data_IF_913435294064
#
_entry.id   IF_913435294064
#
_cell.length_a   1.000
_cell.length_b   1.000
_cell.length_c   1.000
_cell.angle_alpha   90.00
_cell.angle_beta   90.00
_cell.angle_gamma   90.00
#
_symmetry.space_group_name_H-M   'P 1'
#
loop_
_entity.id
_entity.type
_entity.pdbx_description
1 polymer ?
#
# COMPACT_ATOMS: atom_id res chain seq x y z
N UNK A 1 -5.30 -1.44 7.13
CA UNK A 1 -5.51 0.09 7.07
C UNK A 1 -7.96 -0.04 6.85
N UNK A 2 -8.23 -0.50 6.20
CA UNK A 2 -9.27 -0.27 5.84
C UNK A 2 -10.20 -1.11 7.05
N UNK A 3 -10.18 -2.08 7.51
CA UNK A 3 -10.43 -2.47 9.47
C UNK A 3 -10.25 -1.52 9.93
N UNK A 4 -9.33 -0.76 10.42
CA UNK A 4 -9.21 0.48 11.13
C UNK A 4 -10.38 1.54 10.94
N UNK A 5 -10.64 1.75 9.74
CA UNK A 5 -11.40 3.06 9.24
C UNK A 5 -13.11 2.36 9.38
N UNK A 6 -13.51 1.11 8.80
CA UNK A 6 -14.41 0.02 8.46
C UNK A 6 -14.88 -1.11 9.73
N UNK A 7 -14.95 -0.57 11.05
CA UNK A 7 -14.69 -1.87 12.22
C UNK A 7 -16.11 -2.64 11.98
N UNK A 8 -15.48 -3.62 12.10
CA UNK A 8 -16.37 -5.16 12.04
C UNK A 8 -16.46 -5.79 10.51
N UNK A 9 -15.61 -4.82 9.50
CA UNK A 9 -16.32 -5.18 7.77
C UNK A 9 -15.16 -5.99 7.69
N UNK A 10 -15.00 -7.08 7.38
CA UNK A 10 -14.03 -8.00 6.65
C UNK A 10 -14.23 -7.87 5.17
N UNK A 11 -12.97 -8.62 4.96
CA UNK A 11 -12.24 -7.92 3.20
C UNK A 11 -13.71 -8.79 2.36
N UNK A 12 -14.18 -9.89 2.82
CA UNK A 12 -15.38 -10.11 2.35
C UNK A 12 -16.62 -9.26 2.00
N UNK A 13 -17.30 -8.69 2.78
CA UNK A 13 -17.53 -7.59 2.92
C UNK A 13 -17.77 -6.52 1.77
N UNK A 14 -16.46 -6.23 2.68
CA UNK A 14 -15.99 -4.73 1.20
C UNK A 14 -15.95 -5.24 0.05
N UNK A 15 -15.79 -6.57 -0.45
CA UNK A 15 -15.92 -6.92 -1.72
C UNK A 15 -17.46 -7.14 -2.20
N UNK A 16 -18.21 -7.62 -1.47
CA UNK A 16 -19.64 -7.46 -2.03
C UNK A 16 -20.12 -6.38 -2.00
N UNK A 17 -19.99 -5.32 -1.39
CA UNK A 17 -19.89 -3.90 -1.37
C UNK A 17 -19.15 -3.44 -2.39
N UNK A 18 -18.24 -3.56 -2.89
CA UNK A 18 -17.49 -2.92 -4.49
C UNK A 18 -18.03 -3.60 -5.54
N UNK A 19 -18.53 -4.66 -4.92
CA UNK A 19 -19.03 -5.34 -5.99
C UNK A 19 -20.10 -4.84 -7.01
N UNK A 20 -21.26 -4.16 -5.72
CA UNK A 20 -22.21 -3.47 -6.08
C UNK A 20 -22.47 -1.96 -6.81
N UNK A 21 -21.04 -1.84 -6.51
CA UNK A 21 -20.59 -0.70 -7.16
C UNK A 21 -19.77 -0.58 -8.52
N UNK A 22 -19.64 -1.46 -8.99
CA UNK A 22 -19.71 -2.16 -10.62
C UNK A 22 -17.86 -2.51 -10.67
N UNK A 23 -17.59 -2.71 -9.27
CA UNK A 23 -16.28 -2.99 -9.33
C UNK A 23 -16.47 -4.67 -9.94
N UNK A 24 -15.46 -5.02 -10.92
CA UNK A 24 -15.34 -6.71 -11.13
C UNK A 24 -14.52 -7.35 -10.06
N UNK A 25 -13.54 -7.18 -9.52
CA UNK A 25 -12.94 -7.91 -8.11
C UNK A 25 -12.12 -6.53 -7.14
N UNK A 26 -11.79 -6.96 -6.36
CA UNK A 26 -11.55 -6.33 -5.37
C UNK A 26 -9.82 -7.62 -4.10
N UNK A 27 -9.15 -6.41 -4.38
CA UNK A 27 -7.70 -7.44 -3.50
C UNK A 27 -7.16 -6.75 -2.39
N UNK A 28 -6.42 -7.15 -1.35
CA UNK A 28 -6.11 -6.36 -0.27
C UNK A 28 -4.74 -6.26 -0.87
N UNK A 29 -4.13 -4.52 -0.88
CA UNK A 29 -2.73 -4.47 -0.98
C UNK A 29 -1.52 -4.93 0.14
N UNK A 30 -2.25 -5.59 0.81
CA UNK A 30 -1.14 -6.68 1.75
C UNK A 30 -0.22 -7.21 0.44
N UNK A 31 -0.72 -7.61 -0.67
CA UNK A 31 -0.55 -8.17 -2.00
C UNK A 31 0.58 -7.47 -2.15
N UNK A 32 0.89 -6.35 -2.50
CA UNK A 32 1.52 -5.20 -2.81
C UNK A 32 2.54 -4.77 -2.18
N UNK A 33 1.97 -4.82 -0.51
CA UNK A 33 2.99 -4.71 0.24
C UNK A 33 4.17 -6.31 0.93
N UNK A 34 3.53 -7.05 0.38
CA UNK A 34 4.12 -8.42 0.02
C UNK A 34 5.36 -8.23 -0.60
N UNK A 35 5.13 -7.85 -2.11
CA UNK A 35 5.98 -7.41 -3.39
C UNK A 35 7.20 -6.63 -2.86
N UNK A 36 6.88 -5.58 -2.19
CA UNK A 36 7.80 -4.61 -1.83
C UNK A 36 8.68 -4.59 -1.12
N UNK A 37 8.31 -5.77 0.20
CA UNK A 37 8.93 -6.24 1.31
C UNK A 37 10.17 -7.01 0.55
N UNK A 38 9.45 -7.85 -0.18
CA UNK A 38 10.52 -9.16 -0.61
C UNK A 38 11.85 -8.21 -1.83
N UNK A 39 11.28 -7.18 -2.27
CA UNK A 39 12.19 -6.10 -2.89
C UNK A 39 12.96 -5.77 -1.64
N UNK A 40 12.99 -5.20 -0.61
CA UNK A 40 13.67 -4.46 0.25
C UNK A 40 14.20 -5.90 1.22
N UNK A 41 13.86 -7.06 1.29
CA UNK A 41 14.88 -8.56 1.59
C UNK A 41 15.87 -8.39 0.87
N UNK A 42 15.77 -8.32 -0.68
CA UNK A 42 16.93 -8.54 -1.98
C UNK A 42 17.60 -7.38 -1.79
N UNK A 43 17.53 -6.54 -1.83
CA UNK A 43 18.47 -5.25 -1.46
C UNK A 43 19.33 -5.53 -0.26
N UNK A 44 18.77 -5.77 0.91
CA UNK A 44 19.66 -6.17 2.05
C UNK A 44 20.64 -7.11 2.04
N UNK A 45 20.02 -8.16 1.49
CA UNK A 45 20.81 -9.73 1.13
C UNK A 45 22.24 -9.24 0.15
N UNK A 46 21.36 -8.53 -0.86
CA UNK A 46 22.64 -8.36 -1.97
C UNK A 46 23.09 -6.98 -1.20
N UNK A 47 23.36 -6.91 -0.41
CA UNK A 47 24.30 -5.55 0.12
C UNK A 47 24.30 -3.94 -0.43
N UNK A 48 23.25 -3.87 -1.51
CA UNK A 48 23.80 -3.00 -2.38
C UNK A 48 23.85 -1.91 -1.94
N UNK A 49 23.32 -1.35 -0.92
CA UNK A 49 23.89 -0.23 -0.05
C UNK A 49 24.22 -0.45 1.31
N UNK A 50 24.84 0.63 1.51
CA UNK A 50 25.24 0.80 3.27
C UNK A 50 23.95 1.65 4.06
N UNK A 51 23.47 2.17 4.00
CA UNK A 51 21.65 2.59 3.82
C UNK A 51 21.01 2.97 3.13
N UNK A 52 20.16 2.09 3.76
CA UNK A 52 18.75 2.05 2.77
C UNK A 52 17.04 3.11 3.28
N UNK A 53 16.83 4.14 3.00
CA UNK A 53 15.62 4.74 3.28
C UNK A 53 14.80 4.16 2.90
N UNK A 54 13.80 3.70 3.12
CA UNK A 54 12.34 3.20 2.17
C UNK A 54 11.83 4.32 2.13
N UNK A 55 11.25 3.77 0.31
CA UNK A 55 10.21 5.07 -0.60
C UNK A 55 9.13 4.68 -0.63
N UNK A 56 7.87 3.57 0.03
CA UNK A 56 7.30 3.67 0.24
C UNK A 56 5.87 4.34 0.45
N UNK A 57 6.30 6.09 1.05
CA UNK A 57 5.68 6.53 1.26
C UNK A 57 6.09 7.98 0.71
N UNK A 58 5.04 8.41 -0.67
CA UNK A 58 5.34 9.67 -1.53
C UNK A 58 5.62 10.43 -1.13
N UNK A 59 4.79 10.91 0.33
CA UNK A 59 4.91 12.58 1.32
C UNK A 59 6.35 12.51 1.77
N UNK A 60 7.06 11.35 1.79
CA UNK A 60 8.15 11.10 2.65
C UNK A 60 9.54 11.19 1.09
N UNK A 61 8.95 10.41 -0.05
CA UNK A 61 10.11 10.87 -0.78
C UNK A 61 10.19 12.70 -1.49
N UNK A 62 8.79 12.82 -1.40
CA UNK A 62 9.05 14.72 -1.95
C UNK A 62 9.14 15.19 -0.67
N UNK A 63 9.25 15.20 0.42
CA UNK A 63 9.77 15.70 1.91
C UNK A 63 11.69 15.77 1.43
N UNK A 64 12.34 14.72 1.09
CA UNK A 64 13.26 14.62 1.29
C UNK A 64 13.47 14.81 -0.49
N UNK A 65 13.17 15.67 -1.55
CA UNK A 65 13.54 15.59 -2.44
C UNK A 65 13.87 16.84 -1.96
N UNK A 66 12.77 17.76 -1.74
CA UNK A 66 12.85 19.14 -1.29
C UNK A 66 13.48 19.62 -0.62
N UNK A 67 13.65 18.91 0.77
CA UNK A 67 14.37 19.51 1.91
C UNK A 67 15.64 19.07 1.96
N UNK A 68 15.89 17.97 1.49
CA UNK A 68 17.20 16.72 1.98
C UNK A 68 17.46 16.19 0.70
N UNK A 69 17.73 17.06 -0.57
CA UNK A 69 18.34 16.51 -1.53
C UNK A 69 20.06 15.48 -1.56
N UNK A 70 20.25 16.02 -0.43
CA UNK A 70 21.73 15.05 -0.17
C UNK A 70 21.60 13.19 0.31
N UNK A 71 19.99 13.37 0.81
CA UNK A 71 19.55 12.07 1.08
C UNK A 71 18.54 10.81 0.17
N UNK A 72 18.84 11.95 -1.27
CA UNK A 72 18.29 10.66 -2.41
C UNK A 72 19.07 9.74 -2.73
N UNK A 73 20.21 10.00 -2.33
CA UNK A 73 20.91 8.57 -2.42
C UNK A 73 20.62 7.68 -1.95
N UNK A 74 20.43 7.52 -0.78
CA UNK A 74 20.19 6.26 0.29
C UNK A 74 18.56 6.30 0.05
N UNK A 75 17.66 6.83 -0.71
CA UNK A 75 16.39 7.01 -1.20
C UNK A 75 16.06 5.19 -1.77
N UNK A 76 15.63 4.45 -1.62
CA UNK A 76 15.48 3.43 -2.75
C UNK A 76 14.78 3.12 -3.50
N UNK A 77 15.12 3.04 -4.72
CA UNK A 77 14.31 2.95 -5.74
C UNK A 77 13.46 1.77 -5.99
N UNK A 78 12.33 1.68 -4.99
CA UNK A 78 11.27 0.62 -4.75
C UNK A 78 9.93 1.29 -4.86
N UNK A 79 9.40 0.29 -5.81
CA UNK A 79 7.51 1.06 -5.89
C UNK A 79 7.12 1.11 -4.31
N UNK A 80 6.05 2.27 -4.43
CA UNK A 80 4.93 1.56 -2.84
C UNK A 80 4.29 0.60 -3.33
N UNK A 81 3.57 0.38 -2.05
CA UNK A 81 2.67 -1.09 -2.44
C UNK A 81 0.95 -0.88 -3.47
N UNK A 82 0.79 0.21 -3.26
CA UNK A 82 0.13 0.54 -4.12
C UNK A 82 0.26 0.03 -5.55
N UNK A 83 1.68 1.21 -6.24
CA UNK A 83 2.12 0.88 -7.21
C UNK A 83 2.38 -0.78 -7.72
N UNK A 84 3.06 -1.40 -6.98
CA UNK A 84 3.62 -2.77 -6.92
C UNK A 84 2.54 -3.53 -7.35
N UNK A 85 0.92 -3.08 -6.65
CA UNK A 85 0.17 -4.23 -6.75
C UNK A 85 -0.74 -3.84 -7.88
N UNK A 86 -1.10 -2.88 -8.55
CA UNK A 86 -1.68 -2.09 -9.43
C UNK A 86 -0.89 -2.27 -10.54
N UNK A 87 0.58 -2.41 -10.63
CA UNK A 87 1.38 -3.49 -11.74
C UNK A 87 1.28 -4.65 -11.66
N UNK A 88 1.09 -5.47 -11.04
CA UNK A 88 0.70 -7.12 -10.80
C UNK A 88 -0.28 -7.35 -10.90
N UNK A 89 -1.59 -6.40 -10.69
CA UNK A 89 -3.03 -6.54 -11.56
C UNK A 89 -2.98 -6.36 -13.13
N UNK A 90 -2.28 -5.16 -13.82
CA UNK A 90 -2.36 -4.84 -15.28
C UNK A 90 -1.43 -5.99 -15.69
N UNK A 91 -0.36 -6.64 -14.99
CA UNK A 91 0.40 -7.72 -15.30
C UNK A 91 -0.67 -8.79 -15.89
N UNK A 92 -1.69 -9.63 -14.87
CA UNK A 92 -1.75 -10.72 -14.85
C UNK A 92 -3.10 -10.28 -15.67
N UNK A 93 -4.01 -9.56 -15.64
CA UNK A 93 -5.05 -8.46 -16.80
C UNK A 93 -4.91 -7.30 -17.44
N UNK A 94 -3.99 -7.24 -18.19
CA UNK A 94 -3.59 -6.31 -18.99
C UNK A 94 -4.50 -4.40 -19.83
N UNK A 95 -5.85 -5.44 -19.35
CA UNK A 95 -6.56 -4.43 -19.56
C UNK A 95 -7.63 -3.85 -18.54
N UNK A 96 -6.92 -4.25 -17.22
CA UNK A 96 -7.74 -4.17 -16.03
C UNK A 96 -7.74 -2.77 -15.84
N UNK A 97 -8.62 -1.77 -15.41
CA UNK A 97 -8.62 -0.46 -14.77
C UNK A 97 -8.43 -0.60 -12.99
N UNK A 98 -7.45 -0.27 -12.61
CA UNK A 98 -7.21 0.10 -11.05
C UNK A 98 -7.30 0.90 -10.30
N UNK A 99 -7.99 0.81 -9.25
CA UNK A 99 -8.39 1.64 -8.39
C UNK A 99 -8.08 1.45 -6.90
N UNK A 100 -7.20 2.26 -6.49
CA UNK A 100 -6.74 2.60 -4.99
C UNK A 100 -7.69 2.89 -4.40
N UNK A 101 -8.04 2.11 -3.30
CA UNK A 101 -8.82 2.80 -1.67
C UNK A 101 -8.07 2.96 -1.16
N UNK A 102 -7.89 4.04 -0.08
CA UNK A 102 -7.34 4.17 1.02
C UNK A 102 -7.14 5.32 1.80
N UNK A 103 -6.74 5.78 3.09
CA UNK A 103 -6.47 6.69 3.94
C UNK A 103 -5.69 7.68 3.26
N UNK A 104 -4.99 7.79 2.20
CA UNK A 104 -3.73 9.15 2.37
C UNK A 104 -3.97 9.23 0.85
N UNK A 105 -4.26 11.07 0.75
CA UNK A 105 -4.64 12.22 -0.29
C UNK A 105 -3.24 12.04 -1.16
N UNK A 106 -1.80 11.77 -0.46
CA UNK A 106 -0.75 12.02 -1.36
C UNK A 106 -0.90 10.93 -2.52
N UNK A 107 -1.54 9.91 -2.03
CA UNK A 107 -1.53 8.72 -3.53
C UNK A 107 -2.44 9.20 -4.71
N UNK A 108 -2.92 10.51 -4.32
CA UNK A 108 -3.34 10.91 -5.47
C UNK A 108 -2.81 11.57 -6.36
N UNK A 109 -1.57 12.32 -5.97
CA UNK A 109 -0.82 12.81 -6.46
C UNK A 109 0.65 11.96 -7.28
N UNK A 110 0.81 10.81 -6.06
CA UNK A 110 1.69 9.33 -6.32
C UNK A 110 1.10 9.10 -7.55
N UNK A 111 -0.37 8.69 -7.99
CA UNK A 111 -0.93 8.05 -9.28
C UNK A 111 -0.28 8.67 -10.23
N UNK A 112 -0.58 10.50 -10.06
CA UNK A 112 -0.46 11.39 -10.97
C UNK A 112 1.21 11.27 -12.06
N UNK A 113 1.52 10.99 -10.50
CA UNK A 113 3.34 11.43 -10.73
C UNK A 113 3.90 10.22 -11.53
N UNK A 114 3.40 8.93 -11.66
CA UNK A 114 3.68 7.82 -11.64
C UNK A 114 2.88 6.68 -13.16
N UNK A 115 2.27 7.70 -14.27
CA UNK A 115 1.58 7.42 -15.04
C UNK A 115 1.32 5.76 -15.22
N UNK A 116 0.13 5.67 -15.56
CA UNK A 116 -0.31 4.26 -16.17
C UNK A 116 -0.06 3.08 -15.73
N UNK A 117 0.00 3.10 -14.12
CA UNK A 117 0.21 1.90 -13.44
C UNK A 117 -1.79 2.31 -12.28
N UNK A 118 -1.79 3.69 -11.94
CA UNK A 118 -3.40 3.65 -11.07
C UNK A 118 -4.19 4.42 -11.64
N UNK A 119 -5.18 3.79 -12.29
CA UNK A 119 -6.20 4.41 -13.07
C UNK A 119 -7.13 5.61 -12.29
N UNK A 120 -7.31 5.55 -10.97
CA UNK A 120 -7.47 6.08 -10.11
C UNK A 120 -7.64 5.90 -8.03
N UNK A 121 -7.83 7.20 -7.55
CA UNK A 121 -7.37 6.43 -6.37
C UNK A 121 -8.99 7.53 -5.43
N UNK A 122 -8.91 6.85 -4.67
CA UNK A 122 -10.44 6.86 -3.69
C UNK A 122 -10.00 6.77 -2.21
N UNK A 123 -10.19 8.16 -1.45
CA UNK A 123 -10.06 8.22 -0.38
C UNK A 123 -11.25 7.28 0.52
N UNK A 124 -11.01 6.95 1.78
CA UNK A 124 -12.34 6.20 2.57
C UNK A 124 -13.36 7.01 2.95
N UNK A 125 -12.93 8.27 2.88
CA UNK A 125 -14.65 9.00 2.76
C UNK A 125 -14.58 9.28 1.78
N UNK A 126 -14.50 9.49 0.73
CA UNK A 126 -14.85 9.36 -1.25
C UNK A 126 -15.67 8.23 -0.92
N UNK A 127 -15.09 6.78 -0.64
CA UNK A 127 -15.81 5.92 -0.89
C UNK A 127 -16.49 5.50 0.17
N UNK A 128 -16.88 6.04 1.12
CA UNK A 128 -17.95 6.21 2.27
C UNK A 128 -19.35 6.86 1.40
N UNK A 129 -19.23 7.82 0.96
CA UNK A 129 -19.83 8.52 0.24
C UNK A 129 -20.84 8.09 -0.40
N UNK A 130 -20.07 7.43 -1.34
CA UNK A 130 -20.44 7.05 -2.34
C UNK A 130 -21.04 5.75 -2.44
N UNK A 131 -20.77 4.26 -1.53
CA UNK A 131 -21.66 4.24 -0.52
C UNK A 131 -23.03 4.10 -0.57
N UNK A 132 -23.09 5.52 0.48
CA UNK A 132 -24.17 6.15 1.14
C UNK A 132 -25.61 6.55 -0.29
N UNK A 133 -24.44 6.94 -1.17
CA UNK A 133 -25.47 7.72 -2.39
C UNK A 133 -26.28 6.53 -2.90
N UNK A 134 -25.44 5.26 -3.10
CA UNK A 134 -25.81 4.44 -3.63
C UNK A 134 -26.80 3.13 -2.55
N UNK A 135 -26.82 3.50 -1.34
CA UNK A 135 -27.65 2.68 -0.70
C UNK A 135 -27.53 1.68 -0.26
N UNK A 136 -25.90 1.51 -0.35
CA UNK A 136 -25.07 0.39 -0.45
C UNK A 136 -24.92 0.61 0.92
N UNK A 137 -24.71 -0.66 1.93
CA UNK A 137 -24.63 -0.81 3.76
C UNK A 137 -23.38 -2.07 3.42
N UNK A 138 -22.50 -1.76 4.47
CA UNK A 138 -21.47 -2.64 4.76
C UNK A 138 -22.26 -3.53 5.68
N UNK A 139 -21.85 -4.91 5.18
CA UNK A 139 -22.60 -5.64 6.55
C UNK A 139 -20.69 -5.90 7.37
N UNK A 140 -21.55 -6.15 8.87
CA UNK A 140 -20.22 -6.63 10.11
C UNK A 140 -20.51 -8.06 9.78
N UNK A 141 -19.05 -8.71 9.03
CA UNK A 141 -18.71 -10.13 9.06
C UNK A 141 -17.04 -9.96 9.81
N UNK A 142 -17.27 -10.71 10.62
CA UNK A 142 -15.33 -11.44 10.73
C UNK A 142 -15.35 -11.85 9.75
N UNK A 143 -14.03 -11.92 9.39
CA UNK A 143 -13.09 -12.59 7.97
C UNK A 143 -12.69 -13.83 9.27
N UNK A 144 -13.02 -15.22 8.53
CA UNK A 144 -12.21 -16.11 9.13
C UNK A 144 -10.55 -16.16 8.33
N UNK A 145 -10.06 -15.46 7.87
CA UNK A 145 -8.84 -15.46 6.72
C UNK A 145 -7.88 -15.26 7.91
N UNK A 146 -6.67 -16.10 8.08
CA UNK A 146 -5.25 -15.92 8.92
C UNK A 146 -5.14 -14.08 8.74
N UNK A 147 -5.00 -13.55 9.46
CA UNK A 147 -4.09 -12.06 9.31
C UNK A 147 -2.65 -12.35 8.51
N UNK A 148 -2.59 -11.96 7.31
CA UNK A 148 -1.65 -11.60 6.81
C UNK A 148 -0.95 -10.49 7.72
N UNK A 149 0.84 -11.02 8.08
CA UNK A 149 1.56 -9.93 8.77
C UNK A 149 1.78 -8.90 7.36
N UNK A 150 1.91 -8.91 6.08
CA UNK A 150 1.70 -7.98 5.19
C UNK A 150 0.80 -6.52 6.04
N UNK A 151 -0.73 -7.00 6.40
CA UNK A 151 -1.81 -6.06 7.49
C UNK A 151 -0.85 -4.86 8.36
N UNK A 152 0.73 -5.82 8.70
CA UNK A 152 1.51 -4.33 9.68
C UNK A 152 1.90 -3.55 8.88
N UNK A 153 2.22 -3.46 7.47
CA UNK A 153 3.20 -2.28 6.84
C UNK A 153 2.60 -1.10 6.73
N UNK A 154 1.53 -0.76 7.07
CA UNK A 154 1.56 0.84 7.01
C UNK A 154 1.30 1.33 8.21
N UNK A 155 1.79 0.14 9.67
CA UNK A 155 2.02 1.05 10.84
C UNK A 155 3.64 1.54 11.13
N UNK A 156 3.64 1.99 12.09
CA UNK A 156 4.92 2.10 12.69
C UNK A 156 5.97 1.29 12.66
N UNK A 157 6.96 1.37 11.91
CA UNK A 157 8.23 0.44 11.94
C UNK A 157 7.23 -0.81 11.09
N UNK A 158 6.23 -0.83 10.55
CA UNK A 158 5.79 -1.97 9.91
C UNK A 158 6.18 -2.65 8.79
N UNK A 159 6.98 -2.20 7.87
CA UNK A 159 7.93 -2.89 6.94
C UNK A 159 9.17 -3.87 7.73
N UNK A 160 9.37 -3.58 8.86
CA UNK A 160 10.49 -3.99 9.59
C UNK A 160 9.70 -5.32 10.43
N UNK A 161 8.30 -5.34 11.05
CA UNK A 161 7.86 -6.14 11.74
C UNK A 161 7.47 -7.21 10.47
N UNK A 162 7.20 -6.60 9.22
CA UNK A 162 7.16 -7.91 8.07
C UNK A 162 8.54 -9.17 7.67
N UNK A 163 9.01 -8.06 7.42
CA UNK A 163 10.16 -9.06 7.42
C UNK A 163 10.83 -10.26 8.05
N UNK A 164 11.08 -10.98 6.98
CA UNK A 164 10.69 -12.74 7.84
C UNK A 164 12.16 -12.94 9.00
N UNK A 165 13.04 -11.41 8.62
CA UNK A 165 14.78 -12.02 9.10
C UNK A 165 15.28 -10.56 8.79
N UNK A 166 15.89 -10.12 9.98
CA UNK A 166 16.69 -8.87 10.14
C UNK A 166 17.94 -9.72 9.16
N UNK A 167 18.67 -8.77 8.13
CA UNK A 167 19.87 -8.90 7.66
C UNK A 167 21.16 -8.61 8.68
N UNK A 168 21.97 -9.98 8.61
CA UNK A 168 22.91 -9.23 9.27
C UNK A 168 23.63 -8.22 8.75
N UNK A 169 24.24 -7.05 9.66
CA UNK A 169 24.89 -6.19 9.63
C UNK A 169 24.18 -4.94 9.30
N UNK A 170 22.79 -4.88 9.19
CA UNK A 170 22.28 -3.47 9.15
C UNK A 170 21.70 -3.53 10.56
N UNK A 171 21.25 -1.79 10.99
CA UNK A 171 20.69 -1.42 12.16
C UNK A 171 19.69 -1.14 11.39
N UNK A 172 18.18 -1.51 11.92
CA UNK A 172 17.10 -0.86 12.01
C UNK A 172 16.14 0.23 12.86
N UNK A 173 15.89 1.01 11.58
CA UNK A 173 15.33 2.47 12.61
C UNK A 173 14.13 2.53 12.23
N UNK A 174 12.83 2.36 13.28
CA UNK A 174 11.25 3.34 12.76
C UNK A 174 11.90 4.41 13.25
N UNK A 175 11.25 5.90 12.39
CA UNK A 175 11.34 7.19 12.83
C UNK A 175 9.54 7.05 13.07
N UNK A 176 8.90 7.66 14.03
CA UNK A 176 8.15 8.02 14.66
C UNK A 176 7.84 9.80 14.48
N UNK A 177 6.93 9.98 14.45
CA UNK A 177 5.91 11.42 14.40
C UNK A 177 5.97 11.70 15.96
#
# INVERSE_FOLDING_TARGET
SFIANYEGVGIESMRRALRKLGFFDVEETAIGATIVKTEYERMLREEERDIIITSCCHSVNLLIQKHFPSALEYLADVMSPMQAHCADIKRRMPNAKTVFIGPCVAKKDEAEYYEGLVDAVLTFEELTNWLKSERIELEKEVDDTPESRARFFPTTGGILKTMAQNAPGYTYIALDD
#
